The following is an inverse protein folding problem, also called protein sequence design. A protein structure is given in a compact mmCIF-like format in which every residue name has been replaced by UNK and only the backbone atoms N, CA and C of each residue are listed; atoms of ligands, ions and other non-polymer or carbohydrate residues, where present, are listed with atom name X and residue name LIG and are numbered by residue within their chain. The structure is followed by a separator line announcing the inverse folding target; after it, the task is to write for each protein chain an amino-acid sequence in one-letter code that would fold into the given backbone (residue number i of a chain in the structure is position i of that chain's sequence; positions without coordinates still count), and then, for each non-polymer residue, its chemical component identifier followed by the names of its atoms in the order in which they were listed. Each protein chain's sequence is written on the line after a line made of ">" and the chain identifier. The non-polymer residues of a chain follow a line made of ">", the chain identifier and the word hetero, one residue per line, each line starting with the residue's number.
data_IF_238699261219
#
_entry.id   IF_238699261219
#
_cell.length_a   1.000
_cell.length_b   1.000
_cell.length_c   1.000
_cell.angle_alpha   90.00
_cell.angle_beta   90.00
_cell.angle_gamma   90.00
#
_symmetry.space_group_name_H-M   'P 1'
#
loop_
_entity.id
_entity.type
_entity.pdbx_description
1 polymer ?
#
# COMPACT_ATOMS: atom_id res chain seq x y z
N UNK A 1 5.78 -12.96 23.61
CA UNK A 1 6.18 -13.05 22.20
C UNK A 1 5.26 -14.19 21.50
N UNK A 2 4.28 -13.52 20.21
CA UNK A 2 3.75 -14.93 19.55
C UNK A 2 4.87 -15.82 18.96
N UNK A 3 3.92 -17.03 18.90
CA UNK A 3 5.22 -18.29 18.54
C UNK A 3 5.33 -17.69 17.14
N UNK A 4 6.68 -18.12 16.77
CA UNK A 4 7.21 -17.81 15.22
C UNK A 4 6.16 -18.60 14.34
N UNK A 5 6.18 -17.43 13.20
CA UNK A 5 5.43 -18.77 11.94
C UNK A 5 5.25 -20.06 11.19
N UNK A 6 4.77 -20.91 10.97
CA UNK A 6 4.45 -22.07 10.52
C UNK A 6 5.98 -22.85 10.09
N UNK A 7 6.37 -21.24 8.39
CA UNK A 7 6.74 -21.80 7.62
C UNK A 7 8.30 -21.24 7.97
N UNK A 8 8.26 -20.42 9.26
CA UNK A 8 9.57 -20.40 10.25
C UNK A 8 10.27 -21.17 10.86
N UNK A 9 8.70 -22.47 11.95
CA UNK A 9 9.01 -23.09 12.77
C UNK A 9 9.70 -24.62 11.89
N UNK A 10 8.93 -24.86 10.78
CA UNK A 10 9.10 -25.90 10.09
C UNK A 10 10.84 -26.29 9.31
N UNK A 11 11.11 -24.97 9.26
CA UNK A 11 12.59 -25.18 8.68
C UNK A 11 12.59 -25.59 6.90
N UNK A 12 13.72 -25.95 6.21
CA UNK A 12 13.70 -26.24 4.89
C UNK A 12 13.84 -27.74 5.02
N UNK A 13 12.74 -28.15 4.11
CA UNK A 13 12.62 -29.57 3.53
C UNK A 13 12.97 -29.57 2.03
N UNK A 14 14.81 -30.02 1.63
CA UNK A 14 14.83 -30.34 0.25
C UNK A 14 13.89 -30.78 -0.58
N UNK A 15 13.03 -32.11 0.10
CA UNK A 15 11.97 -32.34 -1.07
C UNK A 15 10.42 -31.76 -1.22
N UNK A 16 10.39 -30.82 -0.01
CA UNK A 16 9.03 -30.05 -0.04
C UNK A 16 8.91 -28.60 0.54
N UNK A 17 9.69 -27.88 -0.49
CA UNK A 17 10.61 -26.66 0.17
C UNK A 17 9.37 -25.70 0.08
N UNK A 18 8.99 -25.10 1.35
CA UNK A 18 8.08 -24.26 1.72
C UNK A 18 8.28 -22.81 0.82
N UNK A 19 7.14 -23.04 0.36
CA UNK A 19 7.16 -21.24 -0.74
C UNK A 19 7.65 -19.83 0.21
N UNK A 20 7.28 -19.99 1.68
CA UNK A 20 6.94 -19.01 1.92
C UNK A 20 8.26 -18.55 3.02
N UNK A 21 8.88 -19.51 3.52
CA UNK A 21 10.25 -19.65 3.80
C UNK A 21 10.91 -18.88 2.55
N UNK A 22 11.06 -19.67 1.79
CA UNK A 22 12.40 -19.01 0.63
C UNK A 22 11.84 -17.51 0.35
N UNK A 23 10.47 -17.36 -0.19
CA UNK A 23 10.27 -15.77 -0.21
C UNK A 23 10.56 -14.94 1.07
N UNK A 24 11.16 -15.71 2.10
CA UNK A 24 10.88 -15.01 3.60
C UNK A 24 13.13 -14.59 3.95
N UNK A 25 13.67 -15.75 3.27
CA UNK A 25 14.78 -15.84 3.38
C UNK A 25 15.21 -14.91 2.51
N UNK A 26 14.66 -14.62 1.44
CA UNK A 26 15.31 -14.18 0.17
C UNK A 26 15.22 -12.37 0.49
N UNK A 27 16.56 -11.56 0.40
CA UNK A 27 16.64 -10.52 0.95
C UNK A 27 17.22 -9.40 -0.27
N UNK A 28 16.30 -9.95 -1.77
CA UNK A 28 16.47 -9.04 -2.78
C UNK A 28 15.40 -8.23 -3.12
N UNK A 29 14.38 -8.26 -2.31
CA UNK A 29 12.79 -7.21 -1.96
C UNK A 29 13.37 -6.62 -0.48
N UNK A 30 13.24 -4.72 -0.66
CA UNK A 30 13.86 -4.10 0.20
C UNK A 30 12.61 -3.73 1.21
N UNK A 31 12.06 -5.12 2.33
CA UNK A 31 11.11 -5.07 2.77
C UNK A 31 11.80 -5.01 4.06
N UNK A 32 11.42 -4.56 5.36
CA UNK A 32 12.06 -4.71 6.57
C UNK A 32 11.13 -6.26 7.08
N UNK A 33 12.50 -7.09 7.92
CA UNK A 33 12.22 -8.17 8.23
C UNK A 33 10.23 -8.52 8.91
N UNK A 34 10.15 -7.78 9.80
CA UNK A 34 9.18 -7.64 10.87
C UNK A 34 7.74 -7.54 9.35
N UNK A 35 7.72 -6.21 8.89
CA UNK A 35 6.79 -6.10 7.62
C UNK A 35 6.53 -7.68 7.15
N UNK A 36 7.72 -8.00 6.26
CA UNK A 36 7.82 -9.30 5.47
C UNK A 36 7.15 -10.52 6.17
N UNK A 37 7.64 -10.84 7.76
CA UNK A 37 6.54 -11.89 8.15
C UNK A 37 5.53 -11.39 8.33
N UNK A 38 4.76 -10.30 8.63
CA UNK A 38 3.31 -9.95 9.19
C UNK A 38 2.72 -10.56 7.41
N UNK A 39 3.82 -9.61 6.12
CA UNK A 39 2.65 -10.14 4.81
C UNK A 39 3.13 -11.72 4.10
N UNK A 40 3.66 -12.34 4.62
CA UNK A 40 4.39 -13.87 4.67
C UNK A 40 2.94 -14.54 5.22
N UNK A 41 3.23 -13.98 6.45
CA UNK A 41 1.88 -14.88 7.50
C UNK A 41 0.49 -14.31 6.70
N UNK A 42 0.20 -13.24 6.52
CA UNK A 42 -0.88 -13.01 5.65
C UNK A 42 -1.37 -13.69 4.75
N UNK A 43 -0.08 -14.04 3.99
CA UNK A 43 -0.50 -14.32 2.74
C UNK A 43 -0.88 -15.88 2.62
N UNK A 44 -0.02 -16.78 4.01
CA UNK A 44 0.14 -18.19 4.08
C UNK A 44 -1.44 -18.87 4.71
N UNK A 45 -2.42 -17.54 4.82
CA UNK A 45 -3.28 -18.01 5.69
C UNK A 45 -4.12 -18.86 5.10
N UNK A 46 -5.16 -19.93 6.22
CA UNK A 46 -6.49 -20.56 5.41
C UNK A 46 -7.68 -19.79 4.77
N UNK A 47 -7.53 -18.34 5.14
CA UNK A 47 -8.92 -17.16 4.40
C UNK A 47 -8.15 -17.53 3.12
N UNK A 48 -6.70 -17.07 2.73
CA UNK A 48 -6.38 -17.40 1.44
C UNK A 48 -6.59 -18.57 0.75
N UNK A 49 -5.98 -19.50 0.95
CA UNK A 49 -6.21 -20.71 0.87
C UNK A 49 -7.52 -21.13 0.07
N UNK A 50 -8.66 -21.25 1.44
CA UNK A 50 -9.86 -21.93 0.69
C UNK A 50 -10.83 -20.68 0.56
N UNK A 51 -10.69 -19.79 1.42
CA UNK A 51 -12.21 -18.91 1.13
C UNK A 51 -11.64 -18.00 -0.07
N UNK A 52 -10.65 -17.42 -0.58
CA UNK A 52 -10.41 -16.35 -1.85
C UNK A 52 -11.01 -17.13 -3.30
N UNK A 53 -10.67 -18.17 -3.34
CA UNK A 53 -10.67 -18.69 -4.44
C UNK A 53 -12.03 -18.80 -4.79
N UNK A 54 -12.81 -19.00 -3.79
CA UNK A 54 -14.60 -19.44 -3.88
C UNK A 54 -14.93 -17.27 -3.86
N UNK A 55 -14.39 -16.64 -2.49
CA UNK A 55 -14.81 -15.00 -2.79
C UNK A 55 -14.57 -14.31 -3.98
N UNK A 56 -13.01 -14.45 -4.65
CA UNK A 56 -13.27 -13.94 -6.02
C UNK A 56 -14.16 -13.97 -7.18
N UNK A 57 -14.15 -15.01 -7.43
CA UNK A 57 -15.37 -15.09 -9.04
C UNK A 57 -16.56 -14.53 -8.15
N UNK A 58 -17.16 -14.54 -6.82
CA UNK A 58 -18.38 -14.27 -6.52
C UNK A 58 -18.11 -12.49 -6.54
N UNK A 59 -16.90 -11.89 -5.71
CA UNK A 59 -16.82 -10.82 -6.13
C UNK A 59 -16.89 -10.23 -7.61
N UNK A 60 -16.15 -10.85 -8.14
CA UNK A 60 -16.14 -9.95 -9.55
C UNK A 60 -17.95 -9.95 -9.89
N UNK A 61 -18.69 -11.22 -10.04
CA UNK A 61 -19.94 -11.08 -10.35
C UNK A 61 -20.49 -10.34 -10.00
N UNK A 62 -20.32 -9.71 -8.47
CA UNK A 62 -21.07 -8.83 -8.05
C UNK A 62 -20.84 -7.60 -8.41
N UNK A 63 -19.43 -7.32 -8.89
CA UNK A 63 -18.92 -6.33 -9.49
C UNK A 63 -20.08 -6.02 -10.79
N UNK A 64 -20.02 -6.87 -11.45
CA UNK A 64 -21.03 -6.63 -13.33
C UNK A 64 -22.03 -6.38 -12.25
N UNK A 65 -23.17 -7.40 -11.94
CA UNK A 65 -24.22 -6.92 -10.99
C UNK A 65 -24.31 -5.83 -10.84
N UNK A 66 -23.65 -5.00 -9.95
CA UNK A 66 -24.00 -3.28 -9.35
C UNK A 66 -23.58 -2.70 -10.57
N UNK A 67 -22.59 -2.66 -11.78
CA UNK A 67 -22.42 -2.47 -13.03
C UNK A 67 -24.05 -2.02 -13.14
N UNK A 68 -24.53 -3.32 -13.92
CA UNK A 68 -25.81 -3.56 -14.25
C UNK A 68 -27.35 -2.17 -13.63
N UNK A 69 -26.89 -2.83 -12.12
CA UNK A 69 -27.92 -1.99 -11.64
C UNK A 69 -27.82 -0.67 -11.42
N UNK A 70 -26.12 -0.01 -11.54
CA UNK A 70 -25.97 1.39 -11.28
C UNK A 70 -26.65 2.02 -12.84
N UNK A 71 -26.80 1.30 -13.96
CA UNK A 71 -27.30 2.19 -15.28
C UNK A 71 -28.62 2.02 -15.27
N UNK A 72 -29.23 1.83 -14.13
CA UNK A 72 -30.90 2.65 -13.84
C UNK A 72 -31.50 3.43 -12.48
N UNK A 73 -29.86 3.24 -11.59
CA UNK A 73 -29.79 3.92 -10.82
C UNK A 73 -29.35 5.42 -11.30
N UNK A 74 -30.08 6.25 -10.16
CA UNK A 74 -29.73 8.20 -10.23
C UNK A 74 -28.26 8.13 -10.23
N UNK A 75 -27.49 8.73 -11.07
CA UNK A 75 -26.29 9.12 -11.30
C UNK A 75 -24.91 9.46 -10.04
N UNK A 76 -26.08 10.38 -9.02
CA UNK A 76 -25.76 10.57 -7.80
C UNK A 76 -25.75 9.59 -6.47
N UNK A 77 -26.11 8.81 -6.83
CA UNK A 77 -26.04 7.65 -5.71
C UNK A 77 -25.06 7.36 -5.15
N UNK A 78 -24.95 8.16 -3.69
CA UNK A 78 -23.53 7.57 -2.62
C UNK A 78 -24.20 7.23 -1.21
N UNK A 79 -23.42 6.88 -0.78
CA UNK A 79 -23.54 6.76 0.85
C UNK A 79 -22.04 6.28 1.34
N UNK A 80 -21.18 7.57 1.08
CA UNK A 80 -19.89 7.24 1.95
C UNK A 80 -19.72 7.46 3.12
N UNK A 81 -20.41 7.82 4.21
CA UNK A 81 -20.11 7.45 5.81
C UNK A 81 -21.08 5.98 6.07
N UNK A 82 -21.23 5.52 5.46
CA UNK A 82 -22.21 4.25 5.14
C UNK A 82 -21.10 2.74 5.03
N UNK A 83 -20.58 3.20 3.81
CA UNK A 83 -19.23 2.38 3.34
C UNK A 83 -18.28 2.60 4.15
N UNK A 84 -17.46 3.91 4.21
CA UNK A 84 -16.34 4.21 5.78
C UNK A 84 -16.76 3.39 7.29
N UNK A 85 -17.98 3.39 7.36
CA UNK A 85 -18.34 2.77 8.44
C UNK A 85 -18.38 0.92 8.38
N UNK A 86 -18.51 0.51 7.23
CA UNK A 86 -18.98 -0.72 6.89
C UNK A 86 -17.39 -1.35 6.97
N UNK A 87 -16.65 -0.48 6.28
CA UNK A 87 -15.37 -1.05 6.05
C UNK A 87 -14.39 -0.89 7.33
N UNK A 88 -14.38 -0.19 8.32
CA UNK A 88 -13.89 -0.02 9.41
C UNK A 88 -14.41 -0.56 10.20
N UNK A 89 -15.99 -1.42 10.29
CA UNK A 89 -16.50 -2.30 11.41
C UNK A 89 -16.08 -3.74 10.89
N UNK A 90 -15.94 -4.21 9.51
CA UNK A 90 -15.80 -5.17 8.91
C UNK A 90 -13.69 -5.71 9.42
N UNK A 91 -12.98 -4.57 9.37
CA UNK A 91 -11.60 -4.50 9.64
C UNK A 91 -11.74 -4.85 10.56
N UNK A 92 -12.58 -4.17 12.07
CA UNK A 92 -11.72 -4.51 13.53
C UNK A 92 -12.28 -6.11 13.54
N UNK A 93 -13.70 -6.39 13.14
CA UNK A 93 -14.50 -7.95 13.32
C UNK A 93 -14.07 -8.90 13.08
N UNK A 94 -13.80 -8.46 11.58
CA UNK A 94 -13.19 -9.72 10.49
C UNK A 94 -11.45 -10.16 9.78
N UNK A 95 -11.06 -8.77 10.23
CA UNK A 95 -10.07 -8.95 9.24
C UNK A 95 -8.71 -9.13 9.96
N UNK A 96 -7.69 -10.17 10.00
CA UNK A 96 -6.59 -10.58 10.43
C UNK A 96 -5.74 -9.43 10.70
N UNK A 97 -5.32 -9.30 12.14
CA UNK A 97 -4.19 -8.08 12.55
C UNK A 97 -2.93 -7.98 11.62
N UNK A 98 -2.35 -8.89 11.21
CA UNK A 98 -1.55 -8.79 10.15
C UNK A 98 -1.82 -7.66 8.94
N UNK A 99 -3.19 -8.06 8.64
CA UNK A 99 -3.82 -7.33 7.27
C UNK A 99 -4.27 -5.89 7.52
N UNK A 100 -5.22 -5.85 9.02
CA UNK A 100 -5.35 -4.75 9.38
C UNK A 100 -4.29 -3.48 9.55
N UNK A 101 -2.76 -3.98 10.05
CA UNK A 101 -1.35 -3.28 10.28
C UNK A 101 -1.20 -2.81 9.17
N UNK A 102 -0.61 -3.77 8.46
CA UNK A 102 -0.30 -3.47 6.76
C UNK A 102 -1.79 -2.28 5.95
N UNK A 103 -2.81 -2.55 5.81
CA UNK A 103 -3.65 -1.38 5.66
C UNK A 103 -3.69 -0.25 6.77
N UNK A 104 -3.13 -0.08 7.81
CA UNK A 104 -3.03 1.36 8.69
C UNK A 104 -1.65 1.88 7.88
N UNK A 105 -0.38 1.27 7.73
CA UNK A 105 0.38 1.30 7.63
C UNK A 105 0.54 1.98 6.38
N UNK A 106 -0.09 1.54 5.75
CA UNK A 106 0.02 2.24 4.04
C UNK A 106 -0.28 3.56 4.04
N UNK A 107 -1.27 4.04 4.80
CA UNK A 107 -2.09 5.34 4.67
C UNK A 107 -1.10 6.18 4.98
N UNK A 108 0.16 6.07 6.06
CA UNK A 108 0.94 6.63 6.58
C UNK A 108 2.28 6.68 5.45
N UNK A 109 2.89 5.60 5.21
CA UNK A 109 3.59 5.35 4.45
C UNK A 109 3.65 6.01 2.64
N UNK A 110 2.28 6.02 2.89
CA UNK A 110 1.65 6.89 1.18
C UNK A 110 2.19 8.51 1.20
N UNK A 111 1.41 8.68 2.90
CA UNK A 111 1.28 10.18 2.87
C UNK A 111 3.14 10.98 2.98
N UNK A 112 3.81 10.00 3.52
CA UNK A 112 5.42 10.49 3.45
C UNK A 112 6.05 10.67 2.06
N UNK A 113 5.95 9.70 1.17
CA UNK A 113 6.13 9.52 0.00
C UNK A 113 6.02 10.56 -0.73
N UNK A 114 4.37 11.14 -0.73
CA UNK A 114 3.83 12.23 -1.19
C UNK A 114 4.64 13.42 -0.73
N UNK A 115 5.13 13.70 0.57
CA UNK A 115 5.93 14.59 0.86
C UNK A 115 7.08 14.61 0.10
N UNK A 116 7.66 13.64 0.30
CA UNK A 116 8.94 13.41 -0.20
C UNK A 116 9.13 14.05 -1.65
N UNK A 117 8.43 13.50 -2.43
CA UNK A 117 7.83 13.90 -3.49
C UNK A 117 8.08 16.10 -3.68
N UNK A 118 7.16 16.23 -2.89
CA UNK A 118 7.03 17.35 -2.49
C UNK A 118 7.94 17.75 -1.98
N UNK A 119 8.52 17.76 -1.27
CA UNK A 119 9.74 18.64 -0.52
C UNK A 119 11.39 18.76 -1.53
N UNK A 120 11.12 18.10 -2.47
CA UNK A 120 12.29 17.96 -2.83
C UNK A 120 12.20 18.17 -4.60
N UNK A 121 10.98 18.33 -4.72
CA UNK A 121 10.57 19.02 -6.41
C UNK A 121 10.92 20.39 -6.26
N UNK A 122 11.35 20.75 -7.52
CA UNK A 122 11.92 22.56 -7.61
C UNK A 122 11.36 23.63 -7.58
N UNK A 123 9.60 23.68 -7.16
CA UNK A 123 8.64 23.78 -7.13
C UNK A 123 7.52 22.98 -6.05
N UNK A 124 7.20 24.70 -5.02
CA UNK A 124 6.24 24.23 -4.00
C UNK A 124 5.00 23.74 -4.05
N UNK A 125 5.13 22.34 -3.44
CA UNK A 125 3.43 21.58 -3.61
C UNK A 125 3.18 21.21 -2.22
N UNK A 126 1.98 21.34 -2.38
CA UNK A 126 1.37 20.70 -1.12
C UNK A 126 0.74 19.83 -1.02
N UNK A 127 0.74 18.88 0.25
CA UNK A 127 0.01 17.91 0.70
C UNK A 127 -0.55 17.80 1.48
N UNK A 128 -1.80 16.76 1.37
CA UNK A 128 -2.92 16.33 2.53
C UNK A 128 -2.25 15.35 3.40
N UNK A 129 -1.54 15.27 4.46
CA UNK A 129 -1.15 13.64 4.97
C UNK A 129 -2.61 13.18 5.06
N UNK A 130 -2.27 11.79 5.30
CA UNK A 130 -3.28 10.82 6.05
C UNK A 130 -2.36 9.94 7.01
N UNK A 131 -2.64 9.89 8.34
CA UNK A 131 -2.02 9.47 8.95
C UNK A 131 -2.72 8.55 10.77
N UNK A 132 -3.52 7.94 9.73
CA UNK A 132 -4.58 7.16 11.02
C UNK A 132 -3.88 6.15 12.07
N UNK A 133 -4.40 6.62 13.11
CA UNK A 133 -3.86 5.68 14.58
C UNK A 133 -4.65 4.79 14.65
N UNK A 134 -5.91 4.68 14.30
CA UNK A 134 -6.85 3.89 15.02
C UNK A 134 -7.73 3.87 13.63
N UNK A 135 -8.52 2.43 13.68
CA UNK A 135 -9.09 2.09 12.39
C UNK A 135 -10.41 2.94 12.60
N UNK A 136 -11.04 3.64 13.93
CA UNK A 136 -11.82 4.35 13.75
C UNK A 136 -11.84 5.91 12.87
N UNK A 137 -10.87 5.91 12.61
CA UNK A 137 -10.69 7.12 11.64
C UNK A 137 -10.44 6.62 10.42
N UNK A 138 -10.51 5.68 9.37
CA UNK A 138 -11.09 5.46 8.53
C UNK A 138 -12.32 5.25 7.95
N UNK A 139 -13.52 5.87 9.24
CA UNK A 139 -14.88 6.40 9.05
C UNK A 139 -15.29 7.28 8.02
N UNK A 140 -14.34 8.53 8.74
CA UNK A 140 -14.17 9.93 7.98
C UNK A 140 -14.06 10.21 6.68
N UNK A 141 -14.56 8.94 5.94
CA UNK A 141 -14.45 9.32 4.34
C UNK A 141 -12.85 9.28 3.44
N UNK A 142 -11.86 8.24 4.58
CA UNK A 142 -10.47 8.44 4.80
C UNK A 142 -9.82 7.27 3.24
N UNK A 143 -10.57 6.28 2.76
CA UNK A 143 -10.34 6.03 1.45
C UNK A 143 -10.65 6.67 0.50
N UNK A 144 -11.64 7.52 0.29
CA UNK A 144 -11.68 8.24 -0.81
C UNK A 144 -10.81 9.27 -0.87
N UNK A 145 -10.32 9.87 0.00
CA UNK A 145 -9.49 11.30 0.89
C UNK A 145 -7.94 10.60 0.13
N UNK A 146 -7.90 9.52 0.46
CA UNK A 146 -6.51 8.65 -0.34
C UNK A 146 -6.58 8.79 -1.38
N UNK A 147 -7.71 8.15 -2.30
CA UNK A 147 -7.21 8.15 -3.78
C UNK A 147 -7.51 10.02 -4.31
N UNK A 148 -8.32 10.58 -3.99
CA UNK A 148 -8.22 11.90 -4.27
C UNK A 148 -6.73 12.54 -4.09
N UNK A 149 -6.39 12.75 -2.68
CA UNK A 149 -4.62 13.14 -2.89
C UNK A 149 -3.61 12.75 -3.62
N UNK A 150 -3.74 11.18 -4.43
CA UNK A 150 -2.84 11.45 -5.10
C UNK A 150 -2.63 11.87 -6.44
N UNK A 151 -4.23 12.07 -6.79
CA UNK A 151 -4.90 12.34 -7.77
C UNK A 151 -4.52 13.87 -7.86
N UNK A 152 -4.52 14.78 -6.83
CA UNK A 152 -4.30 16.38 -6.41
C UNK A 152 -3.15 16.85 -6.62
N UNK A 153 -1.98 15.76 -5.84
CA UNK A 153 -0.72 15.64 -6.32
C UNK A 153 0.08 15.82 -7.35
N UNK A 154 -0.68 15.10 -8.23
CA UNK A 154 0.13 14.72 -9.38
C UNK A 154 -0.40 15.57 -10.27
N UNK A 155 -1.85 16.29 -10.14
CA UNK A 155 -2.02 17.31 -11.18
C UNK A 155 -1.24 19.05 -10.59
N UNK A 156 -1.36 19.21 -8.86
CA UNK A 156 -0.52 20.60 -8.57
C UNK A 156 1.17 20.48 -8.99
N UNK A 157 1.73 19.82 -9.13
CA UNK A 157 3.04 19.18 -9.26
C UNK A 157 3.27 19.55 -10.76
N UNK A 158 2.74 18.86 -11.72
CA UNK A 158 2.66 19.15 -13.29
C UNK A 158 2.67 20.47 -13.62
N UNK A 159 1.26 20.93 -12.68
CA UNK A 159 0.56 22.54 -13.10
C UNK A 159 2.11 23.36 -12.88
N UNK A 160 2.71 23.07 -11.51
CA UNK A 160 3.63 24.20 -11.01
C UNK A 160 4.92 23.83 -11.83
N UNK A 161 4.91 22.91 -12.20
CA UNK A 161 6.05 22.59 -13.06
C UNK A 161 6.35 23.43 -14.37
N UNK A 162 5.28 23.05 -15.03
CA UNK A 162 4.55 23.56 -16.63
C UNK A 162 4.76 25.16 -16.24
N UNK A 163 4.09 25.39 -14.93
CA UNK A 163 3.85 26.96 -14.74
C UNK A 163 5.39 27.71 -14.93
N UNK A 164 6.38 27.47 -13.97
CA UNK A 164 7.38 27.55 -14.13
C UNK A 164 8.36 27.59 -14.85
N UNK A 165 8.67 26.78 -16.27
CA UNK A 165 9.32 25.82 -16.84
C UNK A 165 10.22 25.18 -16.27
N UNK A 166 10.08 24.43 -15.26
CA UNK A 166 11.02 23.57 -14.37
C UNK A 166 10.44 22.15 -14.67
N UNK A 167 11.59 20.99 -14.37
CA UNK A 167 11.03 19.71 -14.79
C UNK A 167 11.82 19.15 -13.05
N UNK A 168 11.13 17.84 -13.02
CA UNK A 168 11.87 17.08 -11.90
C UNK A 168 13.30 16.75 -12.64
N UNK A 169 14.13 16.64 -11.87
CA UNK A 169 15.38 16.42 -11.83
C UNK A 169 16.42 16.02 -10.81
N UNK A 170 17.22 14.90 -10.91
CA UNK A 170 18.06 14.01 -9.40
C UNK A 170 18.43 15.79 -8.61
N UNK A 171 18.42 15.20 -7.57
CA UNK A 171 18.60 16.02 -6.43
C UNK A 171 20.00 15.67 -5.58
N UNK A 172 20.55 16.44 -5.65
CA UNK A 172 22.02 15.73 -5.08
C UNK A 172 22.26 15.30 -3.20
N UNK A 173 21.07 16.35 -2.78
CA UNK A 173 21.17 15.97 -1.34
C UNK A 173 19.51 15.95 -0.95
N UNK A 174 18.79 14.87 -0.90
CA UNK A 174 17.60 14.71 -1.04
C UNK A 174 16.97 14.81 0.30
N UNK A 175 16.08 15.76 0.42
CA UNK A 175 15.34 16.19 1.99
C UNK A 175 14.85 14.20 2.30
N UNK A 176 15.28 13.80 3.45
CA UNK A 176 14.44 12.36 4.16
C UNK A 176 13.74 12.79 5.18
N UNK A 177 13.90 13.69 5.87
CA UNK A 177 13.19 14.26 7.39
C UNK A 177 11.51 13.95 7.34
N UNK A 178 10.67 13.85 6.32
CA UNK A 178 9.43 13.05 6.35
C UNK A 178 9.50 11.38 6.44
N UNK A 179 10.99 10.91 5.97
CA UNK A 179 10.89 9.44 5.37
C UNK A 179 10.85 8.78 7.44
N UNK A 180 9.92 8.11 8.30
CA UNK A 180 10.05 7.56 9.49
C UNK A 180 9.35 6.03 9.40
N UNK A 181 9.66 5.34 10.50
CA UNK A 181 8.80 4.17 10.82
C UNK A 181 7.13 5.02 11.32
N UNK A 182 6.25 4.28 10.70
CA UNK A 182 4.76 4.63 11.55
C UNK A 182 5.06 3.99 13.31
N UNK A 183 4.20 5.05 13.20
CA UNK A 183 3.43 4.40 15.39
C UNK A 183 2.60 3.75 15.39
N UNK A 184 2.48 3.24 14.31
CA UNK A 184 0.98 1.70 14.64
C UNK A 184 1.64 1.13 14.55
N UNK A 185 1.17 -0.25 15.43
CA UNK A 185 1.84 -1.29 15.79
C UNK A 185 1.01 -2.67 15.89
N UNK A 186 1.40 -3.65 15.34
CA UNK A 186 0.66 -4.81 14.74
C UNK A 186 0.34 -5.30 16.11
N UNK A 187 0.44 -5.09 17.57
CA UNK A 187 0.38 -5.57 18.43
C UNK A 187 -1.06 -4.74 19.21
N UNK A 188 -1.40 -3.27 18.42
CA UNK A 188 -2.75 -2.55 19.05
C UNK A 188 -3.57 -3.20 17.95
N UNK A 189 -3.66 -4.00 16.84
CA UNK A 189 -4.43 -4.52 15.95
C UNK A 189 -5.53 -5.36 16.45
N UNK A 190 -6.89 -5.32 16.25
CA UNK A 190 -8.08 -6.03 16.98
C UNK A 190 -7.78 -7.65 16.80
N UNK A 191 -7.63 -8.15 17.76
CA UNK A 191 -7.30 -9.72 17.75
C UNK A 191 -8.61 -10.50 18.32
N UNK A 192 -9.41 -11.09 17.99
CA UNK A 192 -10.62 -11.42 18.02
C UNK A 192 -10.92 -13.32 17.53
N UNK A 193 -11.60 -13.93 17.59
CA UNK A 193 -11.74 -15.26 17.18
C UNK A 193 -12.23 -15.02 15.74
N UNK A 194 -12.88 -14.15 15.38
CA UNK A 194 -13.52 -13.79 13.58
C UNK A 194 -12.35 -13.18 12.71
N UNK A 195 -11.24 -12.49 13.36
CA UNK A 195 -10.08 -11.56 13.11
C UNK A 195 -9.17 -12.84 11.98
N UNK A 196 -9.79 -12.94 11.47
CA UNK A 196 -9.10 -14.56 10.13
C UNK A 196 -9.27 -14.49 8.77
N UNK A 197 -9.75 -13.48 8.26
CA UNK A 197 -9.52 -13.40 7.14
C UNK A 197 -8.65 -12.21 6.55
N UNK A 198 -7.70 -12.48 5.76
CA UNK A 198 -6.44 -11.98 5.18
C UNK A 198 -6.53 -10.70 4.51
N UNK A 199 -5.41 -9.66 3.70
CA UNK A 199 -5.66 -8.87 3.14
C UNK A 199 -6.39 -8.52 2.01
N UNK A 200 -6.01 -9.82 1.09
CA UNK A 200 -6.56 -10.33 -0.10
C UNK A 200 -8.25 -10.29 -0.33
N UNK A 201 -8.23 -11.13 0.66
CA UNK A 201 -9.99 -11.77 0.62
C UNK A 201 -10.34 -10.92 0.75
N UNK A 202 -10.09 -10.02 1.92
CA UNK A 202 -10.92 -8.77 2.50
C UNK A 202 -10.84 -8.01 1.99
N UNK A 203 -10.08 -7.18 1.14
CA UNK A 203 -10.16 -6.24 -0.43
C UNK A 203 -10.75 -7.14 -1.32
N UNK A 204 -11.19 -8.26 -2.00
CA UNK A 204 -12.23 -8.62 -2.53
C UNK A 204 -13.05 -8.86 -2.18
N UNK A 205 -13.80 -9.16 -0.87
CA UNK A 205 -15.09 -9.19 -0.34
C UNK A 205 -15.85 -7.16 -0.23
N UNK A 206 -14.96 -6.27 0.47
CA UNK A 206 -14.71 -5.07 0.22
C UNK A 206 -15.28 -4.18 -1.46
N UNK A 207 -14.18 -4.86 -2.03
CA UNK A 207 -14.38 -4.06 -3.71
C UNK A 207 -15.81 -3.75 -3.78
N UNK A 208 -16.80 -5.07 -4.02
CA UNK A 208 -18.14 -4.36 -4.52
C UNK A 208 -19.05 -3.81 -3.70
N UNK A 209 -18.54 -3.56 -2.37
CA UNK A 209 -18.79 -2.74 -1.53
C UNK A 209 -18.91 -1.47 -1.47
N UNK A 210 -17.57 -1.36 -2.00
CA UNK A 210 -16.79 0.16 -2.71
C UNK A 210 -17.64 0.43 -3.42
N UNK A 211 -17.91 -0.47 -4.76
CA UNK A 211 -18.36 0.70 -5.83
C UNK A 211 -19.91 0.70 -5.73
N UNK A 212 -20.58 -0.06 -4.75
CA UNK A 212 -22.17 0.07 -4.77
C UNK A 212 -22.09 1.10 -3.86
N UNK A 213 -21.57 1.62 -2.84
CA UNK A 213 -22.04 3.15 -2.06
C UNK A 213 -21.12 4.10 -2.36
N UNK A 214 -20.27 3.86 -3.36
CA UNK A 214 -19.95 5.38 -4.43
C UNK A 214 -20.28 5.89 -5.07
N UNK A 215 -20.23 6.67 -6.05
CA UNK A 215 -21.01 6.75 -7.51
C UNK A 215 -19.83 6.76 -8.25
N UNK A 216 -20.78 6.07 -9.93
CA UNK A 216 -19.56 5.52 -10.52
C UNK A 216 -18.30 6.02 -10.81
N UNK A 217 -18.41 7.85 -10.88
CA UNK A 217 -17.29 8.37 -11.14
C UNK A 217 -16.21 8.10 -10.25
N UNK A 218 -16.51 8.21 -8.85
CA UNK A 218 -15.52 7.97 -7.81
C UNK A 218 -15.00 6.59 -7.77
N UNK A 219 -16.03 5.49 -8.13
CA UNK A 219 -15.18 4.35 -7.88
C UNK A 219 -14.10 4.33 -9.37
N UNK A 220 -14.38 4.41 -10.23
CA UNK A 220 -13.75 4.69 -11.26
C UNK A 220 -12.74 5.21 -11.20
N UNK A 221 -12.72 7.09 -10.50
CA UNK A 221 -11.76 7.51 -9.96
C UNK A 221 -10.65 6.39 -9.26
N UNK A 222 -10.93 6.20 -8.21
CA UNK A 222 -10.73 5.23 -6.88
C UNK A 222 -9.74 3.90 -7.94
N UNK A 223 -10.52 3.41 -8.73
CA UNK A 223 -9.59 2.21 -9.56
C UNK A 223 -8.53 2.80 -10.67
N UNK A 224 -8.51 4.08 -10.84
CA UNK A 224 -7.81 4.11 -11.74
C UNK A 224 -6.60 5.05 -10.83
N UNK A 225 -6.74 5.63 -9.98
CA UNK A 225 -5.47 6.06 -8.64
C UNK A 225 -4.52 4.92 -8.72
N UNK A 226 -4.68 3.82 -8.77
CA UNK A 226 -3.78 2.65 -8.70
C UNK A 226 -2.61 2.67 -10.25
N UNK A 227 -3.14 3.49 -10.88
CA UNK A 227 -2.45 3.43 -12.18
C UNK A 227 -1.29 4.33 -11.55
N UNK A 228 -1.42 5.40 -10.88
CA UNK A 228 -0.38 6.66 -10.23
C UNK A 228 0.42 5.44 -9.61
N UNK A 229 0.49 4.77 -9.18
CA UNK A 229 2.17 3.99 -7.96
C UNK A 229 2.90 4.27 -9.18
N UNK A 230 2.91 3.66 -10.55
CA UNK A 230 4.09 4.04 -11.85
C UNK A 230 4.43 5.78 -11.68
N UNK A 231 3.47 6.16 -11.75
CA UNK A 231 4.13 7.94 -11.67
C UNK A 231 5.01 8.31 -10.48
N UNK A 232 4.60 8.09 -9.67
CA UNK A 232 5.07 8.36 -7.80
C UNK A 232 5.88 7.51 -8.17
N UNK A 233 6.33 6.52 -8.30
CA UNK A 233 7.68 5.68 -8.16
C UNK A 233 8.69 6.43 -9.19
N UNK A 234 8.12 6.72 -10.93
CA UNK A 234 8.52 7.31 -11.91
C UNK A 234 9.14 8.80 -10.71
N UNK A 235 8.42 9.73 -10.60
CA UNK A 235 9.04 10.88 -9.34
C UNK A 235 10.08 10.70 -8.26
N UNK A 236 9.64 9.64 -7.63
CA UNK A 236 10.50 9.27 -6.44
C UNK A 236 12.26 8.60 -7.49
N UNK A 237 12.23 8.09 -8.26
CA UNK A 237 13.37 7.73 -9.09
C UNK A 237 14.04 8.83 -9.93
N UNK A 238 13.41 9.35 -10.02
CA UNK A 238 14.15 10.74 -10.84
C UNK A 238 14.41 11.97 -9.66
N UNK A 239 14.41 12.24 -8.90
CA UNK A 239 14.52 12.68 -7.48
C UNK A 239 15.52 12.21 -7.39
N UNK A 240 15.42 10.81 -7.10
CA UNK A 240 16.69 9.68 -6.80
C UNK A 240 18.64 9.89 -7.32
N UNK A 241 17.49 10.17 -9.15
CA UNK A 241 19.09 10.09 -9.92
C UNK A 241 18.96 8.10 -10.69
N UNK A 242 18.09 7.28 -9.67
CA UNK A 242 18.27 6.10 -9.51
C UNK A 242 17.39 4.80 -10.43
N UNK A 243 17.13 5.35 -11.62
CA UNK A 243 16.24 4.60 -12.57
C UNK A 243 15.96 2.80 -12.28
N UNK A 244 16.70 2.41 -11.83
CA UNK A 244 17.41 0.90 -11.67
C UNK A 244 15.60 0.50 -10.27
N UNK A 245 15.45 1.27 -9.79
CA UNK A 245 14.72 1.06 -8.97
C UNK A 245 13.05 1.31 -9.13
N UNK A 246 13.37 1.62 -10.33
CA UNK A 246 11.35 1.30 -11.28
C UNK A 246 11.37 -0.28 -11.22
N UNK A 247 12.49 -0.92 -10.93
CA UNK A 247 11.93 -2.55 -11.16
C UNK A 247 11.22 -2.74 -9.73
N UNK A 248 10.86 -2.04 -8.75
CA UNK A 248 9.99 -1.99 -7.33
C UNK A 248 8.33 -1.71 -8.39
N UNK A 249 8.45 -1.07 -9.14
CA UNK A 249 6.83 -1.36 -10.07
C UNK A 249 6.26 -1.81 -10.02
N UNK A 250 5.37 -1.86 -10.00
CA UNK A 250 4.01 -3.03 -10.09
C UNK A 250 3.11 -2.73 -11.03
N UNK A 251 2.89 -1.56 -11.70
CA UNK A 251 2.26 -1.52 -12.77
C UNK A 251 2.99 -0.87 -13.84
N UNK A 252 3.12 -1.35 -15.70
CA UNK A 252 3.89 -1.15 -16.49
C UNK A 252 3.49 -0.55 -17.39
N UNK A 253 2.19 0.21 -17.68
CA UNK A 253 1.03 0.78 -18.39
C UNK A 253 0.28 1.82 -17.74
N UNK A 254 0.56 3.00 -17.45
CA UNK A 254 0.11 3.85 -16.47
C UNK A 254 -1.06 4.19 -17.22
N UNK A 255 -0.85 4.46 -18.96
CA UNK A 255 -1.75 5.11 -19.77
C UNK A 255 -3.28 4.08 -19.97
N UNK A 256 -2.68 3.01 -19.70
CA UNK A 256 -3.73 1.85 -20.16
C UNK A 256 -5.15 1.83 -19.07
N UNK A 257 -6.10 2.47 -19.32
CA UNK A 257 -7.18 2.25 -18.28
C UNK A 257 -7.46 0.67 -17.76
N UNK A 258 -7.30 -0.10 -16.69
CA UNK A 258 -7.68 -1.25 -16.33
C UNK A 258 -9.06 -1.33 -16.29
N UNK A 259 -9.46 -2.83 -16.77
CA UNK A 259 -11.06 -3.06 -15.75
C UNK A 259 -10.70 -2.94 -14.47
N UNK A 260 -11.77 -2.72 -13.59
CA UNK A 260 -12.20 -3.00 -12.30
C UNK A 260 -12.57 -3.94 -11.56
N UNK A 261 -12.60 -4.88 -12.60
CA UNK A 261 -12.68 -6.68 -11.98
C UNK A 261 -11.34 -6.88 -11.79
N UNK A 262 -10.23 -6.33 -11.88
CA UNK A 262 -9.32 -6.67 -11.36
C UNK A 262 -8.25 -5.97 -10.35
N UNK A 263 -9.29 -4.77 -9.72
CA UNK A 263 -9.13 -3.80 -9.09
C UNK A 263 -8.36 -4.45 -7.23
N UNK A 264 -9.22 -5.54 -6.97
CA UNK A 264 -8.66 -6.01 -5.12
C UNK A 264 -7.31 -6.30 -5.83
N UNK A 265 -6.48 -7.42 -6.16
CA UNK A 265 -5.27 -7.64 -6.99
C UNK A 265 -4.45 -6.65 -6.93
N UNK A 266 -4.79 -5.52 -7.87
CA UNK A 266 -4.22 -4.32 -8.10
C UNK A 266 -3.93 -3.23 -7.01
N UNK A 267 -4.76 -3.60 -5.39
CA UNK A 267 -4.86 -2.81 -3.94
C UNK A 267 -3.74 -3.45 -3.55
N UNK A 268 -3.63 -4.86 -3.44
CA UNK A 268 -2.65 -5.51 -2.70
C UNK A 268 -1.33 -5.21 -3.38
N UNK A 269 -1.45 -5.12 -4.60
CA UNK A 269 0.27 -4.68 -5.32
C UNK A 269 0.01 -3.31 -5.24
N UNK A 270 -0.79 -2.12 -5.14
CA UNK A 270 -0.74 -0.67 -4.44
C UNK A 270 0.22 -0.53 -3.01
N UNK A 271 -0.16 -1.63 -2.38
CA UNK A 271 0.42 -1.21 -0.53
C UNK A 271 1.28 -2.23 -0.69
N UNK A 272 2.18 -3.18 -1.15
CA UNK A 272 3.25 -3.71 -1.39
C UNK A 272 4.41 -2.92 -1.81
N UNK A 273 4.16 -2.34 -3.24
CA UNK A 273 4.93 -1.02 -3.84
C UNK A 273 5.01 0.42 -2.74
N UNK A 274 4.31 0.48 -1.86
CA UNK A 274 4.59 1.35 -1.33
C UNK A 274 5.29 1.10 -0.17
N UNK A 275 5.14 -0.28 0.63
CA UNK A 275 6.09 -0.61 1.19
C UNK A 275 7.53 -0.58 1.47
N UNK A 276 7.90 -1.60 -0.06
CA UNK A 276 9.04 -1.44 -1.05
C UNK A 276 9.66 0.09 -1.06
N UNK A 277 8.90 0.70 -1.59
CA UNK A 277 9.61 1.79 -2.10
C UNK A 277 9.78 2.74 -0.49
N UNK A 278 9.34 2.79 0.61
CA UNK A 278 9.41 3.66 1.79
C UNK A 278 10.38 2.88 2.35
N UNK A 279 10.60 1.71 1.98
CA UNK A 279 11.71 1.24 2.63
C UNK A 279 13.48 1.37 2.20
N UNK A 280 13.00 1.19 0.74
CA UNK A 280 13.82 1.95 0.14
C UNK A 280 14.59 3.19 0.36
N UNK A 281 13.61 4.32 0.59
CA UNK A 281 13.69 5.53 0.69
C UNK A 281 14.59 5.65 2.35
N UNK A 282 14.20 4.72 3.36
CA UNK A 282 14.64 4.75 4.29
C UNK A 282 15.70 3.98 4.56
N UNK A 283 16.62 3.39 3.88
CA UNK A 283 18.11 2.75 3.78
C UNK A 283 18.59 4.11 2.63
N UNK A 284 18.13 4.62 2.17
CA UNK A 284 19.09 5.91 1.58
C UNK A 284 19.26 7.15 2.82
N UNK A 285 18.06 7.38 3.50
CA UNK A 285 18.12 8.05 4.48
C UNK A 285 19.25 7.68 5.51
N UNK A 286 19.47 6.87 5.95
CA UNK A 286 20.11 5.95 6.40
C UNK A 286 21.43 6.15 6.08
N UNK A 287 21.87 5.24 4.48
CA UNK A 287 22.77 6.02 3.69
C UNK A 287 23.31 7.37 3.85
N UNK A 288 22.76 8.32 3.68
CA UNK A 288 23.34 9.79 3.82
C UNK A 288 23.34 9.84 5.26
N UNK A 289 23.13 9.62 6.01
CA UNK A 289 23.44 9.92 7.70
C UNK A 289 24.77 9.36 7.98
N UNK A 290 25.27 8.39 7.33
CA UNK A 290 26.45 7.46 7.53
C UNK A 290 26.04 5.86 8.67
N UNK A 291 24.87 6.36 8.65
CA UNK A 291 24.09 4.78 9.73
C UNK A 291 23.53 3.19 8.83
N UNK A 292 24.62 3.29 7.68
CA UNK A 292 23.75 2.31 7.24
C UNK A 292 24.11 1.16 7.84
N UNK A 293 23.54 -0.49 7.77
CA UNK A 293 23.44 -1.30 8.39
C UNK A 293 24.92 -1.98 8.13
N UNK A 294 25.75 -1.72 6.93
CA UNK A 294 26.98 -2.48 6.27
C UNK A 294 27.87 -1.41 7.32
N UNK A 295 27.65 0.19 7.42
CA UNK A 295 28.65 1.01 8.33
C UNK A 295 28.40 0.24 10.05
N UNK A 296 27.47 0.18 10.32
CA UNK A 296 27.24 0.02 11.49
C UNK A 296 27.87 -1.69 11.51
N UNK A 297 27.59 -2.61 10.79
CA UNK A 297 28.33 -4.37 10.75
C UNK A 297 29.87 -3.68 11.01
N UNK A 298 30.77 -2.74 9.84
CA UNK A 298 31.91 -2.62 10.10
C UNK A 298 32.76 -1.70 11.68
N UNK A 299 31.89 -1.09 12.11
CA UNK A 299 32.20 -0.32 13.04
C UNK A 299 31.96 -1.68 14.46
N UNK A 300 31.17 -2.13 14.45
CA UNK A 300 31.13 -3.06 15.46
C UNK A 300 32.31 -4.72 15.02
N UNK A 301 32.46 -4.82 14.17
CA UNK A 301 33.84 -5.31 13.74
C UNK A 301 35.27 -5.33 13.46
N UNK A 302 35.44 -4.02 13.44
CA UNK A 302 36.33 -2.95 14.28
C UNK A 302 36.66 -2.80 16.04
N UNK A 303 35.27 -3.06 16.48
CA UNK A 303 35.59 -2.83 17.94
C UNK A 303 36.23 -3.96 18.47
N UNK A 304 35.87 -5.38 17.95
CA UNK A 304 36.51 -6.45 18.69
C UNK A 304 38.15 -6.96 17.89
#
# INVERSE_FOLDING_TARGET
>A
MSPPPDFLAAGHDPKDPDPWLALYLDRSTPLPDAVKEAWLVDSSSASRQYLLPIIRPLARAFIVLIQLVKMVMPKRWSASRTLHWILAEGMKRLVAPEANWLVMRHFHLGAQILAFIARNSPVPVETTPLTPVALDELKDDLFVKHDINLFNLVIRLNQALREHGEVLAPVAEPDFSMIQEPAVRLEDMPRGPLNVIDLQTAIECFTPIFQFFLTDNDFWRAANSLQLDETIGLYAATILGAPQHLILLNNKHPLVPMSTLRAGYRLVLHGLSSEMLHALLTRLKEAQHGDSPQARAQAEAAAL
#
